data_IF_049849079230
#
_entry.id   IF_049849079230
#
_cell.length_a   1.000
_cell.length_b   1.000
_cell.length_c   1.000
_cell.angle_alpha   90.00
_cell.angle_beta   90.00
_cell.angle_gamma   90.00
#
_symmetry.space_group_name_H-M   'P 1'
#
loop_
_entity.id
_entity.type
_entity.pdbx_description
1 polymer ?
#
# COMPACT_ATOMS: atom_id res chain seq x y z
N UNK A 1 -73.40 -9.93 45.42
CA UNK A 1 -72.75 -8.31 45.83
C UNK A 1 -71.41 -8.53 44.61
N UNK A 2 -71.24 -8.49 43.76
CA UNK A 2 -70.29 -8.76 43.08
C UNK A 2 -69.10 -8.60 42.94
N UNK A 3 -67.77 -9.16 43.22
CA UNK A 3 -66.48 -8.76 43.23
C UNK A 3 -65.94 -9.20 42.05
N UNK A 4 -65.72 -8.18 40.72
CA UNK A 4 -64.45 -7.97 39.85
C UNK A 4 -63.22 -8.18 39.46
N UNK A 5 -63.17 -9.64 39.84
CA UNK A 5 -61.37 -9.69 39.45
C UNK A 5 -60.74 -8.74 37.93
N UNK A 6 -60.13 -8.02 37.93
CA UNK A 6 -59.70 -7.23 37.09
C UNK A 6 -58.14 -7.70 36.97
N UNK A 7 -57.86 -8.99 35.83
CA UNK A 7 -56.43 -9.49 35.65
C UNK A 7 -55.95 -8.10 34.84
N UNK A 8 -54.93 -8.01 35.36
CA UNK A 8 -53.74 -7.52 34.91
C UNK A 8 -53.20 -8.19 33.97
N UNK A 9 -53.17 -8.24 32.71
CA UNK A 9 -52.00 -8.74 31.50
C UNK A 9 -50.85 -8.18 31.74
N UNK A 10 -49.52 -8.34 32.43
CA UNK A 10 -48.48 -7.60 32.55
C UNK A 10 -47.93 -8.58 30.87
N UNK A 11 -47.83 -7.43 30.01
CA UNK A 11 -47.11 -7.53 28.29
C UNK A 11 -45.86 -7.29 28.57
N UNK A 12 -45.03 -8.46 29.02
CA UNK A 12 -43.12 -8.72 28.83
C UNK A 12 -42.89 -8.79 27.34
N UNK A 13 -42.75 -7.24 26.96
CA UNK A 13 -41.86 -6.78 25.95
C UNK A 13 -40.04 -7.01 25.65
N UNK A 14 -40.23 -8.34 25.48
CA UNK A 14 -38.62 -8.75 25.27
C UNK A 14 -38.23 -7.89 24.44
N UNK A 15 -36.85 -6.94 24.27
CA UNK A 15 -36.43 -5.91 23.44
C UNK A 15 -35.08 -7.02 23.23
N UNK A 16 -35.32 -7.76 22.39
CA UNK A 16 -34.45 -8.42 21.03
C UNK A 16 -33.80 -7.59 20.55
N UNK A 17 -31.76 -7.34 21.57
CA UNK A 17 -30.94 -6.48 21.02
C UNK A 17 -30.24 -7.52 19.84
N UNK A 18 -31.01 -7.23 18.67
CA UNK A 18 -30.08 -7.10 17.11
C UNK A 18 -28.73 -6.65 17.31
N UNK A 19 -27.53 -7.28 18.13
CA UNK A 19 -26.64 -7.10 17.76
C UNK A 19 -25.57 -7.00 16.40
N UNK A 20 -26.36 -5.54 15.89
CA UNK A 20 -25.35 -5.10 15.06
C UNK A 20 -23.91 -5.38 14.93
N UNK A 21 -23.17 -6.90 14.35
CA UNK A 21 -21.73 -7.02 14.18
C UNK A 21 -21.48 -6.04 12.80
N UNK A 22 -20.97 -5.02 13.19
CA UNK A 22 -20.14 -4.52 12.15
C UNK A 22 -19.17 -5.59 11.47
N UNK A 23 -19.31 -5.75 10.06
CA UNK A 23 -17.98 -6.89 9.20
C UNK A 23 -17.12 -5.56 9.93
N UNK A 24 -16.00 -6.26 10.66
CA UNK A 24 -14.66 -5.15 10.89
C UNK A 24 -13.87 -5.67 9.37
N UNK A 25 -14.17 -4.10 8.89
CA UNK A 25 -13.62 -4.08 7.25
C UNK A 25 -11.96 -4.85 7.20
N UNK A 26 -11.28 -6.34 7.26
CA UNK A 26 -10.44 -6.49 7.04
C UNK A 26 -9.42 -5.28 6.45
N UNK A 27 -8.53 -4.87 7.07
CA UNK A 27 -7.67 -3.57 6.84
C UNK A 27 -7.33 -4.68 5.61
N UNK A 28 -6.67 -4.25 4.10
CA UNK A 28 -6.13 -4.45 2.97
C UNK A 28 -5.09 -4.43 3.69
N UNK A 29 -3.83 -5.56 3.72
CA UNK A 29 -2.62 -5.64 3.93
C UNK A 29 -2.30 -5.96 2.66
N UNK A 30 -2.18 -4.98 1.95
CA UNK A 30 -1.36 -4.88 0.26
C UNK A 30 -0.58 -3.95 0.73
N UNK A 31 0.64 -3.86 0.35
CA UNK A 31 1.81 -3.00 0.20
C UNK A 31 2.93 -3.14 -1.53
N UNK A 32 2.51 -2.07 -2.10
CA UNK A 32 3.15 -1.96 -3.36
C UNK A 32 4.29 -0.65 -3.16
N UNK A 33 5.26 -1.80 -3.45
CA UNK A 33 6.86 -0.87 -3.28
C UNK A 33 7.32 -0.97 -5.26
N UNK A 34 7.54 0.41 -5.68
CA UNK A 34 7.86 0.44 -6.87
C UNK A 34 9.86 0.63 -6.86
N UNK A 35 10.63 -0.47 -7.73
CA UNK A 35 11.64 -0.21 -7.75
C UNK A 35 11.85 0.70 -9.08
N UNK A 36 12.56 2.12 -9.08
CA UNK A 36 12.38 2.90 -9.91
C UNK A 36 13.97 3.29 -9.95
N UNK A 37 14.50 2.23 -10.70
CA UNK A 37 16.62 2.44 -10.82
C UNK A 37 16.80 2.17 -13.21
N UNK A 38 18.24 2.16 -13.49
CA UNK A 38 18.39 2.45 -14.26
C UNK A 38 18.57 0.85 -14.86
N UNK A 39 17.16 0.74 -15.33
CA UNK A 39 17.25 -0.64 -16.50
C UNK A 39 17.87 -1.24 -17.29
N UNK A 40 19.07 -0.04 -18.28
CA UNK A 40 19.23 -0.34 -19.37
C UNK A 40 19.87 0.71 -20.03
N UNK A 41 20.31 1.49 -19.06
CA UNK A 41 21.39 2.65 -19.89
C UNK A 41 22.29 2.81 -18.82
N UNK A 42 23.03 3.65 -18.12
CA UNK A 42 24.74 3.69 -17.38
C UNK A 42 24.34 3.23 -16.38
N UNK A 43 23.62 3.01 -15.58
CA UNK A 43 23.47 2.36 -14.35
C UNK A 43 23.34 1.24 -13.77
N UNK A 44 22.92 1.01 -15.42
CA UNK A 44 22.19 -0.41 -14.94
C UNK A 44 23.09 -1.57 -14.45
N UNK A 45 24.46 -1.87 -14.50
CA UNK A 45 25.40 -2.99 -14.02
C UNK A 45 25.53 -2.80 -12.52
N UNK A 46 25.47 -1.45 -12.15
CA UNK A 46 25.19 -1.23 -10.71
C UNK A 46 24.53 -1.18 -9.81
N UNK A 47 23.25 -1.32 -10.57
CA UNK A 47 22.00 -1.36 -9.83
C UNK A 47 20.70 -1.88 -10.84
N UNK A 48 20.21 -1.35 -11.50
CA UNK A 48 19.08 -2.60 -12.43
C UNK A 48 18.66 -3.19 -11.97
N UNK A 49 18.55 -4.40 -12.88
CA UNK A 49 17.76 -5.79 -12.67
C UNK A 49 18.65 -6.24 -11.41
N UNK A 50 19.65 -6.29 -11.05
CA UNK A 50 20.16 -6.53 -9.62
C UNK A 50 19.40 -6.10 -8.07
N UNK A 51 18.88 -4.70 -8.40
CA UNK A 51 18.65 -3.86 -7.17
C UNK A 51 17.05 -4.66 -7.04
N UNK A 52 16.22 -4.98 -8.17
CA UNK A 52 14.81 -5.26 -8.45
C UNK A 52 14.66 -6.62 -8.06
N UNK A 53 16.12 -7.57 -7.98
CA UNK A 53 16.07 -9.08 -7.59
C UNK A 53 16.41 -9.00 -5.59
N UNK A 54 17.19 -8.26 -5.34
CA UNK A 54 17.57 -7.55 -4.27
C UNK A 54 16.17 -7.15 -3.45
N UNK A 55 15.46 -6.56 -3.66
CA UNK A 55 13.85 -6.08 -3.28
C UNK A 55 13.08 -7.36 -3.27
N UNK A 56 13.27 -7.87 -3.97
CA UNK A 56 12.15 -9.07 -4.29
C UNK A 56 12.51 -10.10 -3.10
N UNK A 57 14.02 -10.72 -3.21
CA UNK A 57 14.50 -10.96 -2.16
C UNK A 57 14.27 -10.64 -0.47
N UNK A 58 14.44 -9.51 -0.36
CA UNK A 58 14.26 -8.79 1.01
C UNK A 58 12.67 -8.96 1.11
N UNK A 59 11.90 -9.20 0.42
CA UNK A 59 10.54 -9.78 0.59
C UNK A 59 9.98 -10.77 0.77
N UNK A 60 10.68 -11.57 0.43
CA UNK A 60 10.66 -13.37 0.69
C UNK A 60 11.12 -13.50 2.10
N UNK A 61 12.10 -12.80 2.12
CA UNK A 61 13.11 -13.03 3.62
C UNK A 61 12.51 -12.19 4.50
N UNK A 62 11.73 -11.32 4.53
CA UNK A 62 10.87 -10.68 5.32
C UNK A 62 9.88 -11.16 6.04
N UNK A 63 9.43 -13.04 5.90
CA UNK A 63 8.43 -13.54 6.09
C UNK A 63 6.64 -13.26 6.77
N UNK A 64 6.31 -11.71 5.60
CA UNK A 64 5.32 -10.91 5.69
C UNK A 64 4.26 -11.79 4.83
N UNK A 65 4.87 -12.46 3.89
CA UNK A 65 3.93 -12.93 3.34
C UNK A 65 2.78 -14.62 4.47
N UNK A 66 3.74 -14.53 4.95
CA UNK A 66 2.90 -15.51 6.45
C UNK A 66 2.05 -15.44 7.23
N UNK A 67 2.28 -13.71 7.44
CA UNK A 67 1.32 -13.08 8.36
C UNK A 67 0.24 -12.33 7.79
N UNK A 68 -0.05 -13.12 6.40
CA UNK A 68 -1.20 -12.81 5.66
C UNK A 68 -0.57 -11.23 4.66
N UNK A 69 0.38 -10.73 5.16
CA UNK A 69 0.63 -9.78 3.69
C UNK A 69 0.59 -9.73 2.40
N UNK A 70 0.60 -8.98 1.65
CA UNK A 70 0.25 -9.07 0.03
C UNK A 70 1.65 -7.69 -0.55
N UNK A 71 2.89 -8.35 -1.09
CA UNK A 71 3.74 -7.30 -1.28
C UNK A 71 3.61 -7.63 -2.51
N UNK A 72 3.52 -6.60 -3.42
CA UNK A 72 3.65 -6.13 -4.60
C UNK A 72 4.53 -5.23 -4.95
N UNK A 73 5.75 -5.61 -6.05
CA UNK A 73 6.98 -5.09 -6.54
C UNK A 73 6.86 -4.59 -7.75
N UNK A 74 7.12 -3.60 -8.17
CA UNK A 74 6.49 -2.50 -9.68
C UNK A 74 7.88 -2.41 -9.94
N UNK A 75 8.27 -2.22 -11.21
CA UNK A 75 9.82 -2.21 -11.69
C UNK A 75 9.59 -1.13 -12.42
N UNK A 76 10.30 -0.04 -12.48
CA UNK A 76 10.46 0.80 -13.86
C UNK A 76 11.74 1.05 -14.38
N UNK A 77 11.74 1.28 -15.26
CA UNK A 77 13.60 1.95 -16.25
C UNK A 77 13.34 3.37 -16.31
N UNK A 78 13.89 4.25 -15.09
CA UNK A 78 14.33 5.70 -15.87
C UNK A 78 15.34 6.05 -16.72
N UNK A 79 15.86 5.03 -17.12
CA UNK A 79 17.13 5.55 -18.31
C UNK A 79 17.65 6.59 -18.10
N UNK A 80 18.24 7.07 -16.93
CA UNK A 80 19.22 7.85 -16.63
C UNK A 80 18.36 9.00 -16.94
N UNK A 81 17.16 9.54 -16.77
CA UNK A 81 16.81 10.46 -17.75
C UNK A 81 15.69 11.02 -16.84
N UNK A 82 15.72 12.36 -16.04
CA UNK A 82 14.76 12.55 -15.08
C UNK A 82 13.80 12.65 -15.33
N UNK A 83 12.91 13.00 -16.39
CA UNK A 83 11.39 13.34 -16.82
C UNK A 83 11.22 11.96 -16.99
N UNK A 84 11.45 10.76 -17.34
CA UNK A 84 10.93 9.40 -17.41
C UNK A 84 10.85 9.39 -16.14
N UNK A 85 11.62 9.05 -15.30
CA UNK A 85 11.42 8.62 -13.82
C UNK A 85 10.41 9.38 -13.27
N UNK A 86 10.28 10.46 -13.39
CA UNK A 86 9.36 11.29 -12.42
C UNK A 86 7.79 10.95 -13.40
N UNK A 87 7.87 10.80 -14.67
CA UNK A 87 6.48 10.43 -15.19
C UNK A 87 6.19 8.68 -14.51
N UNK A 88 7.02 8.14 -14.51
CA UNK A 88 6.82 6.60 -14.25
C UNK A 88 6.40 6.70 -12.60
N UNK A 89 7.15 7.46 -11.64
CA UNK A 89 7.21 7.81 -10.30
C UNK A 89 5.36 8.47 -10.24
N UNK A 90 4.70 9.26 -11.31
CA UNK A 90 3.80 9.99 -11.03
C UNK A 90 2.62 8.69 -11.00
N UNK A 91 2.74 7.88 -12.26
CA UNK A 91 1.86 7.27 -13.16
C UNK A 91 1.72 6.21 -11.83
N UNK A 92 3.02 5.82 -11.07
CA UNK A 92 2.95 4.79 -10.03
C UNK A 92 2.23 5.19 -8.59
N UNK A 93 2.09 6.75 -8.56
CA UNK A 93 1.57 7.51 -7.27
C UNK A 93 -0.04 7.60 -7.45
N UNK A 94 -0.05 8.20 -8.94
CA UNK A 94 -1.60 8.58 -9.28
C UNK A 94 -2.75 7.52 -9.08
N UNK A 95 -2.33 6.25 -10.38
CA UNK A 95 -3.20 5.13 -10.68
C UNK A 95 -2.48 4.05 -9.98
N UNK A 96 -1.61 3.51 -10.08
CA UNK A 96 -1.09 2.26 -9.45
C UNK A 96 -0.98 2.00 -7.96
N UNK A 97 -1.45 3.59 -6.76
CA UNK A 97 -1.37 3.42 -5.49
C UNK A 97 -0.38 2.82 -4.76
N UNK A 98 1.29 3.17 -5.69
CA UNK A 98 2.03 2.66 -4.76
C UNK A 98 2.07 2.96 -3.39
N UNK A 99 3.12 2.38 -2.64
CA UNK A 99 3.21 3.24 -1.21
C UNK A 99 4.38 3.83 -1.02
N UNK A 100 5.55 2.70 -1.44
CA UNK A 100 6.76 3.46 -1.56
C UNK A 100 7.88 3.37 -2.73
N UNK A 101 8.65 4.04 -3.31
CA UNK A 101 9.31 4.15 -4.25
C UNK A 101 11.01 4.06 -3.64
N UNK A 102 11.13 2.98 -4.20
CA UNK A 102 12.99 2.44 -4.08
C UNK A 102 13.80 2.70 -4.83
N UNK A 103 14.83 3.30 -4.15
CA UNK A 103 16.29 2.40 -5.27
C UNK A 103 16.46 3.55 -6.38
N UNK A 104 16.33 4.58 -6.41
CA UNK A 104 17.05 5.57 -7.97
C UNK A 104 18.39 5.90 -7.48
N UNK A 105 19.24 5.03 -8.07
CA UNK A 105 20.81 5.53 -8.42
C UNK A 105 21.31 6.65 -8.77
N UNK A 106 20.57 7.51 -9.66
CA UNK A 106 20.56 8.67 -10.57
C UNK A 106 20.55 9.79 -9.81
N UNK A 107 21.56 10.67 -9.37
CA UNK A 107 21.22 11.87 -8.65
C UNK A 107 20.32 12.57 -9.22
N UNK A 108 20.22 13.01 -10.17
CA UNK A 108 19.55 13.54 -11.31
C UNK A 108 18.30 13.04 -11.13
N UNK A 109 17.50 12.21 -11.38
CA UNK A 109 16.47 11.61 -11.59
C UNK A 109 16.12 11.42 -9.61
N UNK A 110 16.97 11.55 -8.84
CA UNK A 110 16.56 11.40 -7.24
C UNK A 110 15.73 12.44 -7.27
N UNK A 111 16.70 13.63 -7.51
CA UNK A 111 15.99 14.72 -7.12
C UNK A 111 14.90 14.96 -7.51
N UNK A 112 14.50 14.89 -8.71
CA UNK A 112 13.33 15.01 -9.71
C UNK A 112 11.93 14.80 -8.96
N UNK A 113 12.32 12.65 -8.39
CA UNK A 113 11.52 12.21 -8.02
C UNK A 113 11.15 12.68 -6.43
N UNK A 114 12.21 12.78 -6.03
CA UNK A 114 12.47 13.42 -4.46
C UNK A 114 10.88 14.80 -4.31
N UNK A 115 11.30 15.73 -5.33
CA UNK A 115 10.38 16.94 -5.59
C UNK A 115 8.64 16.07 -5.76
N UNK A 116 8.51 15.45 -7.17
CA UNK A 116 7.45 15.11 -6.89
C UNK A 116 6.62 14.35 -5.39
N UNK A 117 7.45 13.25 -5.11
CA UNK A 117 7.34 12.54 -3.97
C UNK A 117 6.76 13.74 -2.71
N UNK A 118 7.13 14.82 -2.11
CA UNK A 118 7.05 15.78 -1.69
C UNK A 118 5.74 16.50 -1.78
N UNK A 119 5.40 16.88 -3.10
CA UNK A 119 4.32 17.38 -3.96
C UNK A 119 3.11 16.27 -3.78
N UNK A 120 3.34 15.08 -3.36
CA UNK A 120 2.29 14.02 -3.73
C UNK A 120 2.04 13.30 -1.90
N UNK A 121 3.14 13.68 -1.08
CA UNK A 121 3.18 13.14 0.16
C UNK A 121 2.86 11.61 0.18
N UNK A 122 4.30 11.18 -0.76
CA UNK A 122 4.85 9.70 -0.60
C UNK A 122 5.64 9.53 -0.17
N UNK A 123 6.27 8.35 -0.58
CA UNK A 123 7.58 8.47 0.38
C UNK A 123 8.45 7.47 -1.03
N UNK A 124 9.61 8.12 -0.34
CA UNK A 124 11.05 7.94 -1.42
C UNK A 124 11.74 6.90 -0.94
N UNK A 125 12.50 6.03 -0.60
CA UNK A 125 13.58 5.08 -0.04
C UNK A 125 15.10 5.05 -0.94
N UNK A 126 15.45 5.92 -0.70
CA UNK A 126 17.24 6.47 -1.66
C UNK A 126 18.00 5.28 -0.82
N UNK A 127 18.66 4.91 -1.56
CA UNK A 127 20.18 4.49 -1.39
C UNK A 127 21.45 5.21 -2.33
#
# INVERSE_FOLDING_TARGET
MTNRFTRRFAASVALAALGLATPALAQDKTVKIGVLNDMSSLYADIGGPNSLAAVKMAVEDSGLKAKGWNIEVLSGDHQNKPDIGVNIARQWIDAEKVDAIADTPSSGVALAVNNLVKEKNSVLLNS
#
